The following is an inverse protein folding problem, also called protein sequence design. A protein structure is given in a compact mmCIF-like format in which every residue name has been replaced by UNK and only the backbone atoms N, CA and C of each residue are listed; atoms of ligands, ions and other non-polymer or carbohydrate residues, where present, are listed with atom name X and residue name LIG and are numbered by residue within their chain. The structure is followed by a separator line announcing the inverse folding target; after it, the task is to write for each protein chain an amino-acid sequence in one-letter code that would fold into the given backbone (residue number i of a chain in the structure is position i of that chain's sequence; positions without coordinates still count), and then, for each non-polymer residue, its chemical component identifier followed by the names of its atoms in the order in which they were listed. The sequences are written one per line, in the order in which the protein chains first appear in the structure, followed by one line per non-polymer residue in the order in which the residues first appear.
data_IF_492866603800
#
_entry.id   IF_492866603800
#
_cell.length_a   1.000
_cell.length_b   1.000
_cell.length_c   1.000
_cell.angle_alpha   90.00
_cell.angle_beta   90.00
_cell.angle_gamma   90.00
#
_symmetry.space_group_name_H-M   'P 1'
#
loop_
_entity.id
_entity.type
_entity.pdbx_description
1 polymer ?
#
# COMPACT_ATOMS: atom_id res chain seq x y z
N UNK A 1 12.30 -78.88 15.51
CA UNK A 1 11.98 -77.95 17.09
C UNK A 1 12.29 -76.47 16.61
N UNK A 2 11.28 -75.51 16.24
CA UNK A 2 10.10 -75.10 17.13
C UNK A 2 9.29 -74.40 16.20
N UNK A 3 7.57 -74.89 16.65
CA UNK A 3 6.45 -73.99 16.02
C UNK A 3 6.40 -73.02 16.96
N UNK A 4 6.24 -71.73 16.41
CA UNK A 4 4.58 -70.80 16.71
C UNK A 4 3.91 -70.25 15.87
N UNK A 5 2.71 -70.78 15.64
CA UNK A 5 1.48 -69.49 15.03
C UNK A 5 1.15 -68.79 15.89
N UNK A 6 0.29 -67.63 14.53
CA UNK A 6 -0.49 -67.05 15.29
C UNK A 6 -0.38 -65.74 14.26
N UNK A 7 -1.14 -65.08 14.22
CA UNK A 7 -2.43 -65.50 14.07
C UNK A 7 -3.62 -64.07 12.43
N UNK A 8 -4.04 -64.14 11.52
CA UNK A 8 -4.38 -63.46 10.75
C UNK A 8 -5.70 -62.60 11.31
N UNK A 9 -5.43 -61.29 11.34
CA UNK A 9 -6.40 -60.41 11.83
C UNK A 9 -6.86 -59.88 10.04
N UNK A 10 -8.32 -60.22 9.88
CA UNK A 10 -9.01 -59.50 8.89
C UNK A 10 -9.58 -58.28 9.53
N UNK A 11 -9.03 -57.14 8.76
CA UNK A 11 -9.72 -55.64 9.12
C UNK A 11 -10.62 -55.45 8.37
N UNK A 12 -11.79 -55.57 8.25
CA UNK A 12 -13.26 -55.10 7.26
C UNK A 12 -12.83 -53.58 7.28
N UNK A 13 -12.83 -52.75 6.23
CA UNK A 13 -12.43 -51.27 6.14
C UNK A 13 -13.99 -51.45 5.26
N UNK A 14 -14.82 -50.68 5.94
CA UNK A 14 -16.24 -49.74 5.52
C UNK A 14 -15.75 -48.85 4.90
N UNK A 15 -16.16 -48.87 3.46
CA UNK A 15 -16.14 -47.34 2.71
C UNK A 15 -17.64 -47.19 3.31
N UNK A 16 -17.31 -46.08 4.30
CA UNK A 16 -18.79 -44.68 4.16
C UNK A 16 -18.40 -44.05 2.79
N UNK A 17 -19.59 -43.66 1.99
CA UNK A 17 -19.71 -43.08 1.28
C UNK A 17 -20.69 -41.81 1.81
N UNK A 18 -20.00 -40.70 2.22
CA UNK A 18 -20.16 -39.45 2.71
C UNK A 18 -20.55 -38.63 0.96
N UNK A 19 -21.74 -38.26 0.83
CA UNK A 19 -22.11 -37.78 -0.37
C UNK A 19 -22.25 -36.48 -0.06
N UNK A 20 -21.13 -35.37 -1.16
CA UNK A 20 -21.15 -33.93 -0.61
C UNK A 20 -22.65 -33.01 -0.79
N UNK A 21 -23.27 -32.88 0.22
CA UNK A 21 -24.96 -32.06 -0.32
C UNK A 21 -24.00 -30.76 0.05
N UNK A 22 -24.08 -30.70 -1.58
CA UNK A 22 -23.35 -29.23 -1.83
C UNK A 22 -24.69 -27.93 -1.61
N UNK A 23 -24.70 -27.21 -0.27
CA UNK A 23 -25.46 -26.10 -0.28
C UNK A 23 -24.78 -25.04 -1.16
N UNK A 24 -25.92 -24.36 -1.86
CA UNK A 24 -26.24 -23.17 -2.90
C UNK A 24 -25.00 -22.21 -1.92
N UNK A 25 -23.51 -21.72 -2.26
CA UNK A 25 -23.26 -20.89 -1.20
C UNK A 25 -23.66 -19.52 -3.01
N UNK A 26 -24.79 -19.00 -2.63
CA UNK A 26 -25.68 -17.97 -3.26
C UNK A 26 -26.53 -16.80 -2.67
N UNK A 27 -25.85 -15.96 -1.60
CA UNK A 27 -27.03 -15.29 -0.82
C UNK A 27 -26.33 -14.51 0.45
N UNK A 28 -25.01 -14.70 0.56
CA UNK A 28 -24.54 -13.59 1.57
C UNK A 28 -24.42 -12.35 1.31
N UNK A 29 -23.47 -12.33 -0.01
CA UNK A 29 -23.41 -10.96 -0.25
C UNK A 29 -24.19 -9.82 -0.61
N UNK A 30 -25.80 -10.64 -0.78
CA UNK A 30 -27.05 -9.22 -1.41
C UNK A 30 -27.81 -9.10 -0.21
N UNK A 31 -27.42 -9.83 1.17
CA UNK A 31 -28.23 -9.61 2.24
C UNK A 31 -27.54 -8.71 3.01
N UNK A 32 -26.33 -8.16 2.88
CA UNK A 32 -25.16 -6.70 3.89
C UNK A 32 -25.98 -5.65 3.05
N UNK A 33 -25.95 -5.30 1.80
CA UNK A 33 -26.55 -4.24 1.54
C UNK A 33 -27.81 -3.69 1.46
N UNK A 34 -28.49 -4.20 2.13
CA UNK A 34 -30.01 -3.91 2.31
C UNK A 34 -30.91 -3.34 3.00
N UNK A 35 -29.56 -2.73 3.86
CA UNK A 35 -30.16 -1.56 4.79
C UNK A 35 -29.78 0.18 4.30
N UNK A 36 -28.83 0.36 3.45
CA UNK A 36 -29.06 1.06 2.24
C UNK A 36 -29.78 1.65 1.74
N UNK A 37 -30.47 3.06 1.32
CA UNK A 37 -31.61 3.47 1.00
C UNK A 37 -31.29 3.33 -1.18
N UNK A 38 -31.82 3.22 -1.45
CA UNK A 38 -32.01 3.37 -2.74
C UNK A 38 -32.31 4.71 -3.42
N UNK A 39 -30.67 5.03 -4.31
CA UNK A 39 -30.75 5.78 -5.25
C UNK A 39 -31.99 6.41 -6.05
N UNK A 40 -31.95 7.96 -5.81
CA UNK A 40 -33.14 8.97 -6.31
C UNK A 40 -32.26 9.68 -7.14
N UNK A 41 -32.81 9.72 -8.81
CA UNK A 41 -32.40 10.92 -9.28
C UNK A 41 -32.38 11.90 -9.30
N UNK A 42 -31.48 12.82 -9.44
CA UNK A 42 -31.56 14.50 -9.42
C UNK A 42 -32.02 14.98 -7.37
N UNK A 43 -31.54 13.80 -6.74
CA UNK A 43 -31.53 14.07 -5.40
C UNK A 43 -29.64 14.40 -4.30
N UNK A 44 -29.80 15.52 -3.90
CA UNK A 44 -28.47 15.83 -3.78
C UNK A 44 -28.00 15.25 -3.00
N UNK A 45 -26.16 13.80 -2.36
CA UNK A 45 -25.53 13.38 -1.50
C UNK A 45 -24.53 14.07 -1.31
N UNK A 46 -24.32 13.71 0.12
CA UNK A 46 -22.86 14.54 0.66
C UNK A 46 -21.93 13.17 0.25
N UNK A 47 -20.61 13.76 0.56
CA UNK A 47 -19.49 12.84 0.74
C UNK A 47 -19.99 11.91 1.49
N UNK A 48 -19.62 10.65 1.33
CA UNK A 48 -20.12 8.95 2.27
C UNK A 48 -21.35 9.17 2.40
N UNK A 49 -22.14 9.29 1.53
CA UNK A 49 -23.64 8.24 1.68
C UNK A 49 -23.46 7.57 0.60
N UNK A 50 -24.16 6.52 1.28
CA UNK A 50 -24.31 5.14 0.81
C UNK A 50 -25.55 5.15 0.05
N UNK A 51 -25.91 4.62 -0.93
CA UNK A 51 -26.94 4.04 -2.01
C UNK A 51 -26.78 2.66 -2.49
N UNK A 52 -27.94 2.16 -3.13
CA UNK A 52 -28.22 0.73 -4.09
C UNK A 52 -28.78 1.43 -5.09
N UNK A 53 -28.16 0.99 -6.10
CA UNK A 53 -28.69 1.10 -7.82
C UNK A 53 -29.35 0.34 -7.91
N UNK A 54 -29.43 0.47 -9.07
CA UNK A 54 -30.31 -0.09 -10.67
C UNK A 54 -29.91 -1.48 -10.45
N UNK A 55 -28.73 -1.43 -11.09
CA UNK A 55 -27.93 -2.56 -11.02
C UNK A 55 -27.60 -3.87 -9.85
N UNK A 56 -28.37 -3.37 -8.95
CA UNK A 56 -28.40 -3.94 -7.53
C UNK A 56 -27.08 -4.25 -6.67
N UNK A 57 -26.22 -3.18 -7.27
CA UNK A 57 -24.90 -2.94 -5.97
C UNK A 57 -25.35 -1.68 -5.42
N UNK A 58 -24.38 -1.50 -4.80
CA UNK A 58 -24.37 -0.32 -3.26
C UNK A 58 -22.87 0.56 -3.99
N UNK A 59 -23.09 1.61 -3.68
CA UNK A 59 -22.19 2.99 -4.30
C UNK A 59 -22.23 4.25 -3.23
N UNK A 60 -20.66 4.84 -2.95
CA UNK A 60 -20.55 5.45 -1.74
C UNK A 60 -20.18 7.16 -2.61
N UNK A 61 -20.57 7.94 -2.22
CA UNK A 61 -20.32 9.28 -2.75
C UNK A 61 -19.37 9.69 -2.71
N UNK A 62 -17.95 10.16 -3.54
CA UNK A 62 -17.28 10.38 -2.96
C UNK A 62 -16.57 12.09 -2.99
N UNK A 63 -17.70 12.33 -3.45
CA UNK A 63 -17.72 13.83 -3.17
C UNK A 63 -19.44 14.31 -3.30
N UNK A 64 -19.68 15.43 -3.33
CA UNK A 64 -20.97 16.27 -2.92
C UNK A 64 -21.36 16.02 -4.37
N UNK A 65 -22.19 15.33 -4.51
CA UNK A 65 -23.14 14.98 -5.85
C UNK A 65 -24.73 15.40 -6.08
N UNK A 66 -24.60 16.44 -6.57
CA UNK A 66 -25.85 16.89 -7.45
C UNK A 66 -27.49 15.76 -7.20
N UNK A 67 -27.00 14.82 -7.61
CA UNK A 67 -27.98 13.44 -7.85
C UNK A 67 -27.21 13.00 -9.45
N UNK A 68 -26.16 12.96 -9.83
CA UNK A 68 -25.59 12.43 -10.46
C UNK A 68 -25.39 10.68 -10.55
N UNK A 69 -25.96 10.08 -11.71
CA UNK A 69 -26.48 8.64 -11.52
C UNK A 69 -25.03 7.53 -11.34
N UNK A 70 -24.64 6.89 -10.52
CA UNK A 70 -23.61 5.82 -10.10
C UNK A 70 -22.96 5.14 -10.78
N UNK A 71 -23.44 5.10 -12.26
CA UNK A 71 -23.12 4.26 -13.29
C UNK A 71 -22.22 4.80 -14.42
N UNK A 72 -22.66 6.14 -14.20
CA UNK A 72 -22.16 7.53 -15.57
C UNK A 72 -20.97 8.04 -14.85
N UNK A 73 -20.84 8.60 -13.67
CA UNK A 73 -19.60 9.14 -13.25
C UNK A 73 -19.06 8.60 -12.26
N UNK A 74 -18.24 7.87 -12.40
CA UNK A 74 -16.63 7.28 -11.44
C UNK A 74 -16.01 8.69 -10.43
N UNK A 75 -16.24 9.75 -11.15
CA UNK A 75 -15.80 11.26 -10.28
C UNK A 75 -16.60 11.17 -8.54
N UNK A 76 -18.20 10.86 -8.79
CA UNK A 76 -19.19 11.36 -7.53
C UNK A 76 -19.30 9.61 -6.91
N UNK A 77 -19.34 8.80 -7.86
CA UNK A 77 -19.72 7.80 -7.30
C UNK A 77 -18.42 6.60 -7.16
N UNK A 78 -18.39 5.75 -6.33
CA UNK A 78 -17.02 4.19 -6.21
C UNK A 78 -18.09 3.28 -5.73
N UNK A 79 -18.34 2.31 -6.31
CA UNK A 79 -18.55 0.83 -5.85
C UNK A 79 -18.17 0.52 -4.65
N UNK A 80 -18.90 0.02 -3.63
CA UNK A 80 -19.50 -0.31 -2.25
C UNK A 80 -19.93 -1.79 -2.22
N UNK A 81 -19.00 -1.92 -1.56
CA UNK A 81 -19.05 -3.57 -0.82
C UNK A 81 -19.50 -3.46 0.55
N UNK A 82 -20.42 -4.35 0.73
CA UNK A 82 -21.47 -4.14 2.30
C UNK A 82 -21.28 -5.06 3.13
N UNK A 83 -20.28 -6.58 3.31
CA UNK A 83 -20.15 -6.88 3.77
C UNK A 83 -18.44 -6.52 4.60
N UNK A 84 -18.65 -5.29 5.49
CA UNK A 84 -18.15 -5.42 6.43
C UNK A 84 -16.67 -4.77 5.96
N UNK A 85 -15.51 -5.16 5.33
CA UNK A 85 -14.70 -4.74 4.67
C UNK A 85 -14.82 -4.00 2.67
N UNK A 86 -14.21 -2.94 3.81
CA UNK A 86 -14.41 -2.22 1.70
C UNK A 86 -13.39 -2.64 0.77
N UNK A 87 -14.31 -3.62 -0.15
CA UNK A 87 -13.38 -3.61 -1.17
C UNK A 87 -13.28 -2.76 -2.15
N UNK A 88 -12.28 -1.89 -2.08
CA UNK A 88 -12.26 -1.03 -3.06
C UNK A 88 -12.27 -1.90 -4.23
N UNK A 89 -13.15 -1.37 -5.54
CA UNK A 89 -12.89 -1.67 -6.96
C UNK A 89 -11.28 -2.04 -7.41
N UNK A 90 -10.37 -1.30 -6.99
CA UNK A 90 -8.75 -1.57 -7.31
C UNK A 90 -8.22 -3.33 -6.56
N UNK A 91 -9.32 -3.71 -6.05
CA UNK A 91 -8.77 -4.64 -4.49
C UNK A 91 -7.55 -4.28 -3.39
N UNK A 92 -7.28 -2.34 -3.68
CA UNK A 92 -6.32 -1.67 -2.61
C UNK A 92 -7.01 -1.07 -1.48
N UNK A 93 -6.24 -1.65 -0.25
CA UNK A 93 -7.03 -1.86 1.31
C UNK A 93 -7.05 -0.28 1.91
N UNK A 94 -6.46 0.73 0.50
CA UNK A 94 -6.87 2.31 1.43
C UNK A 94 -7.68 2.48 0.36
N UNK A 95 -8.79 3.40 0.72
CA UNK A 95 -9.63 4.22 -0.38
C UNK A 95 -9.09 5.77 -0.51
N UNK A 96 -9.84 6.53 -1.33
CA UNK A 96 -9.00 7.84 -1.99
C UNK A 96 -9.73 8.62 -1.01
N UNK A 97 -11.08 8.62 0.22
CA UNK A 97 -11.45 9.12 1.05
C UNK A 97 -10.33 9.05 2.16
N UNK A 98 -10.08 7.86 2.26
CA UNK A 98 -9.15 7.33 3.41
C UNK A 98 -7.27 8.24 3.21
N UNK A 99 -6.70 8.12 1.77
CA UNK A 99 -5.94 8.83 1.67
C UNK A 99 -5.66 10.10 1.62
N UNK A 100 -7.16 10.93 1.22
CA UNK A 100 -6.71 12.38 1.64
C UNK A 100 -7.10 12.22 2.75
N UNK A 101 -7.58 11.68 3.99
CA UNK A 101 -7.85 11.78 5.44
C UNK A 101 -6.32 11.71 5.77
N UNK A 102 -5.29 11.08 5.60
CA UNK A 102 -4.33 10.75 5.58
C UNK A 102 -3.30 12.15 5.36
N UNK A 103 -3.41 12.22 4.28
CA UNK A 103 -2.67 13.24 3.53
C UNK A 103 -3.69 14.53 3.26
N UNK A 104 -4.01 15.62 4.12
CA UNK A 104 -5.00 17.05 3.36
C UNK A 104 -4.50 17.88 2.88
N UNK A 105 -3.12 18.20 3.43
CA UNK A 105 -2.46 19.00 2.92
C UNK A 105 -1.12 19.17 1.69
N UNK A 106 -1.67 17.62 1.04
CA UNK A 106 -0.50 17.17 -0.24
C UNK A 106 -0.76 18.39 -1.04
N UNK A 107 1.18 17.96 -1.71
CA UNK A 107 0.66 18.97 -3.28
C UNK A 107 -0.18 17.70 -3.90
N UNK A 108 -0.71 18.35 -5.41
CA UNK A 108 -1.57 17.72 -5.83
C UNK A 108 -0.71 17.21 -7.13
N UNK A 109 0.37 17.41 -7.16
CA UNK A 109 1.47 16.36 -7.55
C UNK A 109 0.87 15.14 -6.83
N UNK A 110 1.05 14.55 -5.51
CA UNK A 110 0.75 13.19 -5.22
C UNK A 110 -1.07 12.92 -5.73
N UNK A 111 -1.26 12.11 -6.31
CA UNK A 111 -2.54 11.46 -6.93
C UNK A 111 -2.89 10.25 -6.10
N UNK A 112 -3.84 9.90 -5.68
CA UNK A 112 -4.35 8.79 -5.29
C UNK A 112 -4.50 7.55 -6.95
N UNK A 113 -4.96 8.75 -8.30
CA UNK A 113 -4.66 7.62 -9.28
C UNK A 113 -3.23 7.00 -9.26
N UNK A 114 -2.17 7.99 -9.59
CA UNK A 114 -0.87 8.06 -9.11
C UNK A 114 -0.41 6.82 -8.69
N UNK A 115 -0.78 6.72 -7.25
CA UNK A 115 -0.28 5.64 -6.63
C UNK A 115 -1.60 4.36 -7.16
N UNK A 116 -2.30 4.17 -7.24
CA UNK A 116 -3.31 2.89 -7.69
C UNK A 116 -2.44 2.71 -8.86
N UNK A 117 -2.16 3.55 -10.13
CA UNK A 117 -1.65 3.09 -11.24
C UNK A 117 -0.28 2.63 -11.40
N UNK A 118 0.61 2.77 -9.48
CA UNK A 118 1.60 2.47 -9.49
C UNK A 118 1.48 0.89 -8.83
N UNK A 119 0.44 0.27 -8.55
CA UNK A 119 0.43 -0.79 -7.85
C UNK A 119 0.65 -2.17 -8.60
N UNK A 120 0.59 -2.20 -9.64
CA UNK A 120 0.25 -3.30 -10.73
C UNK A 120 1.81 -3.25 -11.16
N UNK A 121 3.18 -2.38 -10.49
CA UNK A 121 4.04 -2.94 -10.80
C UNK A 121 4.86 -3.45 -9.28
N UNK A 122 4.02 -3.67 -8.50
CA UNK A 122 4.45 -4.85 -7.28
C UNK A 122 2.95 -5.22 -6.92
N UNK A 123 2.42 -6.62 -7.37
CA UNK A 123 1.25 -7.11 -6.71
C UNK A 123 0.90 -7.62 -5.74
N UNK A 124 1.92 -7.83 -4.81
CA UNK A 124 2.00 -8.23 -3.62
C UNK A 124 2.13 -7.73 -2.45
N UNK A 125 2.15 -6.23 -2.74
CA UNK A 125 2.39 -4.93 -2.01
C UNK A 125 0.69 -4.36 -1.41
N UNK A 126 0.40 -4.77 -0.35
CA UNK A 126 -0.42 -4.40 0.57
C UNK A 126 -1.81 -5.79 0.03
N UNK A 127 -1.33 -6.63 -1.05
CA UNK A 127 -2.00 -8.16 -0.80
C UNK A 127 -1.86 -9.01 -0.60
N UNK A 128 -0.88 -9.35 -0.04
CA UNK A 128 -0.24 -10.27 0.82
C UNK A 128 -0.35 -10.73 2.25
N UNK A 129 -1.01 -11.56 2.42
CA UNK A 129 -1.37 -12.32 4.30
C UNK A 129 -2.84 -11.86 4.37
N UNK A 130 -3.43 -11.82 5.96
CA UNK A 130 -4.90 -11.49 5.87
C UNK A 130 -5.18 -9.70 5.90
N UNK A 131 -6.45 -9.71 5.32
CA UNK A 131 -6.18 -8.43 5.32
C UNK A 131 -5.98 -7.11 6.43
N UNK A 132 -5.88 -7.68 7.79
CA UNK A 132 -5.32 -6.82 8.52
C UNK A 132 -3.80 -6.78 8.62
N UNK A 133 -2.99 -7.81 7.85
CA UNK A 133 -1.37 -7.11 7.45
C UNK A 133 -1.48 -6.43 6.20
N UNK A 134 -2.74 -7.23 5.07
CA UNK A 134 -2.52 -5.59 3.99
C UNK A 134 -3.01 -4.88 4.54
N UNK A 135 -3.93 -3.51 4.99
CA UNK A 135 -3.93 -2.52 5.91
C UNK A 135 -2.51 -1.99 6.62
N UNK A 136 -2.01 -3.10 7.37
CA UNK A 136 -0.82 -2.77 7.95
C UNK A 136 0.22 -2.41 7.06
N UNK A 137 0.44 -3.29 6.02
CA UNK A 137 1.46 -2.63 5.28
C UNK A 137 1.05 -1.48 4.81
N UNK A 138 -0.01 -1.33 4.28
CA UNK A 138 -0.47 0.01 3.67
C UNK A 138 0.20 1.34 4.04
N UNK A 139 -0.37 1.24 5.46
CA UNK A 139 0.08 1.97 6.51
C UNK A 139 1.09 2.51 6.70
N UNK A 140 2.38 1.41 7.17
CA UNK A 140 3.41 1.34 6.96
C UNK A 140 4.31 2.10 5.60
N UNK A 141 3.61 1.77 4.82
CA UNK A 141 4.29 2.48 3.68
C UNK A 141 3.82 4.02 3.76
N UNK A 142 2.69 4.60 4.09
CA UNK A 142 2.38 5.85 3.73
C UNK A 142 2.40 6.30 5.01
N UNK A 143 2.72 5.92 5.72
CA UNK A 143 3.26 6.33 7.43
C UNK A 143 4.80 7.01 7.19
N UNK A 144 5.48 5.94 6.12
CA UNK A 144 6.94 5.81 6.01
C UNK A 144 7.49 7.20 5.14
N UNK A 145 6.22 7.27 3.88
CA UNK A 145 6.38 8.39 2.95
C UNK A 145 5.83 10.04 3.51
N UNK A 146 5.10 9.83 4.54
CA UNK A 146 4.57 10.47 5.25
C UNK A 146 5.52 11.68 5.92
N UNK A 147 6.46 10.74 6.62
CA UNK A 147 7.54 11.30 7.04
C UNK A 147 8.67 11.88 6.43
N UNK A 148 9.03 11.14 4.97
CA UNK A 148 10.06 11.69 4.20
C UNK A 148 9.61 12.83 3.30
N UNK A 149 8.25 13.11 3.58
CA UNK A 149 7.85 14.24 2.17
C UNK A 149 7.01 15.14 3.05
N UNK A 150 7.15 15.43 4.57
CA UNK A 150 6.32 16.14 5.07
C UNK A 150 4.85 16.18 4.83
N UNK A 151 3.81 14.97 4.67
CA UNK A 151 3.16 14.63 4.42
C UNK A 151 2.24 15.43 3.17
N UNK A 152 3.31 14.35 1.97
CA UNK A 152 3.60 14.57 0.63
C UNK A 152 3.29 16.08 0.46
N UNK A 153 3.53 17.30 0.98
CA UNK A 153 3.40 18.44 0.59
C UNK A 153 5.15 18.75 -0.41
N UNK A 154 5.87 18.08 0.33
CA UNK A 154 7.41 18.10 -0.48
C UNK A 154 7.30 17.26 -1.96
N UNK A 155 8.01 17.38 -3.33
CA UNK A 155 7.83 16.68 -4.39
C UNK A 155 9.51 16.43 -4.36
N UNK A 156 10.27 17.29 -4.17
CA UNK A 156 11.76 17.55 -3.81
C UNK A 156 12.22 18.17 -2.37
N UNK A 157 13.65 17.16 -2.59
CA UNK A 157 14.30 17.79 -1.30
C UNK A 157 14.59 19.05 -1.09
N UNK A 158 14.56 20.01 -0.11
CA UNK A 158 14.24 21.17 0.20
C UNK A 158 15.86 21.97 0.28
N UNK A 159 16.42 20.71 0.89
CA UNK A 159 17.91 21.77 0.79
C UNK A 159 18.93 21.65 -0.16
N UNK A 160 18.69 22.84 -1.69
CA UNK A 160 18.96 22.77 -2.57
C UNK A 160 20.86 22.82 -2.39
N UNK A 161 21.73 23.21 -1.39
CA UNK A 161 23.19 22.96 -1.19
C UNK A 161 23.64 21.33 -1.24
N UNK A 162 22.70 20.73 -0.96
CA UNK A 162 23.30 19.01 -0.75
C UNK A 162 23.05 18.52 -2.22
N UNK A 163 22.13 19.26 -3.42
CA UNK A 163 21.97 18.37 -4.64
C UNK A 163 23.52 17.91 -5.43
N UNK A 164 24.64 18.36 -5.30
CA UNK A 164 25.65 18.20 -5.67
C UNK A 164 26.31 16.86 -5.26
N UNK A 165 25.81 16.38 -3.56
CA UNK A 165 26.09 15.55 -3.03
C UNK A 165 26.13 13.98 -3.50
N UNK A 166 25.06 13.80 -4.22
CA UNK A 166 23.85 12.61 -4.70
C UNK A 166 24.91 12.03 -5.77
N UNK A 167 25.54 12.39 -6.42
CA UNK A 167 26.39 11.80 -7.69
C UNK A 167 27.94 10.90 -7.23
N UNK A 168 27.37 9.69 -7.22
CA UNK A 168 28.36 8.50 -6.89
C UNK A 168 29.64 8.30 -8.32
N UNK A 169 30.33 9.33 -7.93
CA UNK A 169 31.37 9.18 -9.42
C UNK A 169 32.30 8.17 -9.73
N UNK A 170 32.16 6.88 -8.51
CA UNK A 170 32.66 5.38 -8.44
C UNK A 170 31.77 4.65 -8.92
N UNK A 171 30.78 5.24 -9.83
CA UNK A 171 30.12 4.07 -10.57
C UNK A 171 30.56 4.28 -12.02
N UNK A 172 30.48 2.87 -12.76
CA UNK A 172 30.88 2.85 -14.25
C UNK A 172 29.79 4.37 -15.01
N UNK A 173 28.41 4.26 -14.61
CA UNK A 173 27.76 4.94 -15.44
C UNK A 173 28.05 6.30 -15.35
N UNK A 174 28.38 6.40 -14.24
CA UNK A 174 28.68 7.93 -13.75
C UNK A 174 27.66 8.63 -13.75
N UNK A 175 27.11 10.03 -13.78
CA UNK A 175 25.79 11.11 -13.53
C UNK A 175 25.47 11.79 -14.94
N UNK A 176 25.05 10.57 -15.57
CA UNK A 176 24.81 11.18 -17.08
C UNK A 176 24.01 12.51 -17.07
N UNK A 177 23.05 12.61 -16.15
CA UNK A 177 21.60 14.07 -16.07
C UNK A 177 22.16 15.15 -15.54
N UNK A 178 23.63 15.05 -15.04
CA UNK A 178 24.33 15.99 -14.16
C UNK A 178 24.79 15.75 -12.85
N UNK A 179 26.15 16.51 -12.24
CA UNK A 179 26.50 16.14 -10.66
C UNK A 179 25.23 16.63 -9.96
N UNK A 180 24.26 17.23 -9.73
CA UNK A 180 23.65 17.71 -9.00
C UNK A 180 21.78 17.70 -9.50
N UNK A 181 21.74 16.29 -9.95
CA UNK A 181 20.43 15.58 -10.71
C UNK A 181 19.79 14.64 -10.03
N UNK A 182 20.50 13.76 -9.07
CA UNK A 182 20.47 13.15 -8.41
C UNK A 182 19.90 12.98 -7.29
N UNK A 183 19.10 14.35 -6.93
CA UNK A 183 18.76 14.90 -5.10
C UNK A 183 17.29 13.75 -4.69
N UNK A 184 16.92 14.25 -3.60
CA UNK A 184 15.57 13.67 -3.25
C UNK A 184 14.74 13.94 -4.21
N UNK A 185 13.84 12.99 -4.64
CA UNK A 185 12.58 13.24 -5.19
C UNK A 185 11.82 12.07 -4.61
N UNK A 186 9.90 12.62 -4.85
CA UNK A 186 8.90 11.55 -4.55
C UNK A 186 8.78 10.83 -3.17
N UNK A 187 8.13 9.99 -3.39
CA UNK A 187 6.92 9.83 -2.26
C UNK A 187 8.05 9.09 -1.08
N UNK A 188 9.75 8.86 -1.53
CA UNK A 188 10.66 7.82 -0.44
C UNK A 188 11.47 8.80 -0.74
N UNK A 189 11.25 10.28 -1.40
CA UNK A 189 12.89 10.83 -1.55
C UNK A 189 13.94 9.96 -2.09
N UNK A 190 14.06 9.58 -3.44
CA UNK A 190 14.51 8.56 -3.83
C UNK A 190 15.91 9.42 -4.27
N UNK A 191 16.92 9.46 -3.93
CA UNK A 191 18.37 9.81 -3.98
C UNK A 191 19.28 9.26 -3.92
N UNK A 192 20.60 9.56 -4.93
CA UNK A 192 21.70 9.05 -5.30
C UNK A 192 21.55 8.58 -6.92
N UNK A 193 22.27 8.54 -7.79
CA UNK A 193 22.47 8.27 -9.25
C UNK A 193 22.78 6.47 -9.43
N UNK A 194 23.12 5.58 -8.41
CA UNK A 194 22.84 4.34 -8.27
C UNK A 194 21.54 3.55 -7.74
N UNK A 195 20.55 4.47 -7.54
CA UNK A 195 19.46 4.44 -6.46
C UNK A 195 18.38 4.43 -7.80
N UNK A 196 18.49 5.64 -8.79
CA UNK A 196 17.85 6.38 -9.92
C UNK A 196 18.28 5.07 -11.49
N UNK A 197 19.58 4.65 -11.27
CA UNK A 197 19.66 3.67 -12.12
C UNK A 197 19.12 2.07 -11.63
N UNK A 198 19.10 1.68 -10.60
CA UNK A 198 18.79 0.21 -9.93
C UNK A 198 16.86 -0.01 -9.75
N UNK A 199 16.27 1.53 -8.89
CA UNK A 199 14.95 1.74 -9.43
C UNK A 199 14.38 2.11 -11.73
N UNK A 200 15.33 2.56 -11.90
CA UNK A 200 15.13 2.49 -13.35
C UNK A 200 14.61 1.28 -14.06
N UNK A 201 15.98 0.38 -13.90
CA UNK A 201 16.31 -0.99 -14.10
C UNK A 201 15.48 -1.77 -14.26
N UNK A 202 14.80 -1.72 -12.77
CA UNK A 202 13.18 -2.54 -12.28
C UNK A 202 12.28 -2.39 -12.35
N UNK A 203 11.81 -0.99 -12.66
CA UNK A 203 10.95 -0.30 -13.43
C UNK A 203 10.56 -0.09 -15.12
N UNK A 204 11.76 -0.29 -15.69
CA UNK A 204 11.60 -0.60 -17.46
C UNK A 204 11.81 1.06 -17.57
N UNK A 205 12.35 1.93 -16.97
CA UNK A 205 12.08 3.18 -17.42
C UNK A 205 13.39 4.23 -16.72
N UNK A 206 14.29 5.08 -18.36
CA UNK A 206 15.26 5.47 -17.49
C UNK A 206 15.93 6.51 -16.82
N UNK A 207 15.35 6.54 -15.32
CA UNK A 207 15.55 7.33 -14.41
C UNK A 207 17.01 7.92 -14.37
N UNK A 208 17.84 6.98 -14.59
CA UNK A 208 19.54 7.42 -14.55
C UNK A 208 19.73 9.04 -15.67
N UNK A 209 19.12 8.73 -16.93
CA UNK A 209 19.32 10.05 -17.68
C UNK A 209 18.09 10.78 -17.84
N UNK A 210 16.88 10.48 -17.21
CA UNK A 210 15.93 11.07 -17.12
C UNK A 210 15.23 10.89 -15.51
N UNK A 211 16.01 11.58 -14.43
CA UNK A 211 15.58 12.12 -12.87
C UNK A 211 14.53 12.55 -12.48
N UNK A 212 14.35 14.19 -13.74
CA UNK A 212 12.93 14.54 -13.50
C UNK A 212 11.86 13.77 -13.40
N UNK A 213 11.48 12.48 -13.97
CA UNK A 213 10.14 11.85 -14.27
C UNK A 213 9.92 11.54 -12.81
N UNK A 214 10.77 11.61 -11.98
CA UNK A 214 10.26 11.12 -10.36
C UNK A 214 9.65 12.44 -9.70
N UNK A 215 9.86 14.08 -10.24
CA UNK A 215 9.32 14.84 -9.85
C UNK A 215 8.00 15.25 -10.91
N UNK A 216 7.57 14.99 -12.32
CA UNK A 216 6.85 15.18 -12.98
C UNK A 216 5.88 14.42 -13.50
N UNK A 217 6.04 13.11 -13.33
CA UNK A 217 5.42 11.83 -13.08
C UNK A 217 4.76 11.51 -11.84
N UNK A 218 3.09 11.30 -11.31
CA UNK A 218 2.88 11.04 -10.06
C UNK A 218 2.87 9.57 -10.52
N UNK A 219 3.06 8.44 -11.12
CA UNK A 219 2.95 7.43 -11.15
C UNK A 219 4.16 6.98 -10.98
N UNK A 220 5.16 7.48 -11.37
CA UNK A 220 6.53 7.14 -11.97
C UNK A 220 6.86 7.16 -10.19
N UNK A 221 7.12 8.66 -9.85
CA UNK A 221 7.17 8.73 -8.58
C UNK A 221 6.65 7.43 -7.31
N UNK A 222 5.33 7.43 -7.45
CA UNK A 222 5.07 6.39 -6.80
C UNK A 222 5.53 5.13 -7.02
N UNK A 223 5.73 4.56 -8.33
CA UNK A 223 6.01 3.13 -8.34
C UNK A 223 7.98 2.98 -8.13
N UNK A 224 8.59 4.38 -8.11
CA UNK A 224 10.03 4.54 -7.24
C UNK A 224 9.86 4.34 -5.59
N UNK A 225 8.84 4.81 -4.99
CA UNK A 225 8.15 4.83 -3.83
C UNK A 225 8.05 3.09 -3.14
N UNK A 226 7.24 2.57 -4.33
CA UNK A 226 7.09 0.58 -4.10
C UNK A 226 8.06 0.11 -4.31
N UNK A 227 9.05 0.60 -5.13
CA UNK A 227 10.47 -0.34 -5.64
C UNK A 227 10.95 -0.52 -4.43
N UNK A 228 11.03 0.89 -3.66
CA UNK A 228 12.48 0.63 -2.42
C UNK A 228 11.39 0.01 -1.61
N UNK A 229 10.12 -0.16 -1.51
CA UNK A 229 9.75 -0.83 -0.17
C UNK A 229 9.69 -2.46 -0.51
N UNK A 230 9.32 -2.44 -1.72
CA UNK A 230 9.43 -3.61 -1.97
C UNK A 230 10.76 -4.51 -2.20
N UNK A 231 11.57 -4.15 -2.69
CA UNK A 231 13.17 -4.78 -2.82
C UNK A 231 14.10 -4.01 -2.45
N UNK A 232 14.05 -3.10 -1.82
CA UNK A 232 15.55 -2.43 -1.05
C UNK A 232 15.05 -3.12 0.42
N UNK A 233 16.76 -3.42 1.36
CA UNK A 233 16.79 -3.37 2.39
C UNK A 233 17.28 -1.99 3.24
N UNK A 234 18.23 -1.42 2.38
CA UNK A 234 18.53 -0.01 2.92
C UNK A 234 19.77 -0.59 3.40
N UNK A 235 19.62 0.12 4.84
CA UNK A 235 20.71 -0.49 6.23
C UNK A 235 19.88 -1.24 7.25
N UNK A 236 18.99 -1.85 6.45
CA UNK A 236 18.31 -3.12 7.58
C UNK A 236 18.89 -4.48 6.58
N UNK A 237 18.29 -5.13 7.25
CA UNK A 237 18.93 -6.43 6.97
C UNK A 237 17.39 -7.45 5.76
N UNK A 238 16.21 -6.69 5.77
CA UNK A 238 15.11 -7.21 5.55
C UNK A 238 14.39 -5.93 4.46
N UNK A 239 13.81 -6.19 3.27
CA UNK A 239 12.44 -5.22 3.05
C UNK A 239 11.58 -5.01 3.77
N UNK A 240 11.47 -3.67 3.63
CA UNK A 240 9.97 -3.16 4.18
C UNK A 240 8.79 -4.07 4.49
N UNK A 241 8.21 -4.23 3.03
CA UNK A 241 7.25 -5.10 2.33
C UNK A 241 7.63 -6.48 3.42
N UNK A 242 8.78 -7.41 3.26
CA UNK A 242 8.59 -8.57 4.30
C UNK A 242 8.54 -8.03 5.87
N UNK A 243 9.37 -6.90 5.97
CA UNK A 243 8.78 -7.05 7.67
C UNK A 243 7.35 -6.72 8.15
N UNK A 244 6.86 -6.17 7.48
CA UNK A 244 5.24 -5.83 7.51
C UNK A 244 4.35 -7.61 7.44
N UNK A 245 4.69 -8.57 6.22
CA UNK A 245 4.06 -9.26 5.60
C UNK A 245 4.50 -10.46 6.61
N UNK A 246 5.89 -10.67 7.12
CA UNK A 246 6.25 -11.61 8.00
C UNK A 246 6.48 -11.18 9.43
N UNK A 247 5.40 -10.13 10.30
CA UNK A 247 5.32 -10.18 11.17
C UNK A 247 6.71 -9.50 12.53
N UNK A 248 7.73 -9.04 11.43
CA UNK A 248 9.21 -8.73 12.14
C UNK A 248 8.57 -7.10 12.61
N UNK A 249 7.92 -6.38 12.05
CA UNK A 249 7.20 -5.18 12.83
C UNK A 249 7.85 -3.94 12.17
N UNK A 250 6.97 -3.17 12.28
CA UNK A 250 7.09 -1.78 11.72
C UNK A 250 8.80 -1.21 12.09
N UNK A 251 9.24 -0.98 13.22
CA UNK A 251 10.62 -0.46 13.04
C UNK A 251 11.57 -1.34 12.18
N UNK A 252 11.21 -2.34 11.52
CA UNK A 252 12.24 -2.94 10.80
C UNK A 252 12.38 -2.15 9.62
N UNK A 253 10.68 -1.53 9.26
CA UNK A 253 10.48 -0.42 8.02
C UNK A 253 11.40 0.55 7.90
N UNK A 254 11.53 1.48 9.30
CA UNK A 254 12.31 2.44 9.68
C UNK A 254 13.51 2.14 9.71
N UNK A 255 14.22 0.86 10.12
CA UNK A 255 15.60 0.42 10.08
C UNK A 255 16.21 0.27 8.43
N UNK A 256 15.15 -0.15 7.63
CA UNK A 256 15.31 -0.10 6.14
C UNK A 256 15.61 1.03 5.36
N UNK A 257 15.25 2.08 5.63
CA UNK A 257 14.45 3.20 5.14
C UNK A 257 15.96 4.04 5.71
N UNK A 258 16.38 4.50 6.81
CA UNK A 258 17.11 5.68 7.09
C UNK A 258 17.64 4.69 8.91
N UNK A 259 17.95 3.40 8.89
CA UNK A 259 18.40 3.41 10.20
C UNK A 259 19.22 3.54 10.62
N UNK A 260 20.36 3.77 9.93
CA UNK A 260 21.78 4.08 9.98
C UNK A 260 22.01 5.55 10.67
N UNK A 261 20.94 6.14 10.24
CA UNK A 261 20.73 7.59 11.23
C UNK A 261 19.50 7.73 12.14
N UNK A 262 18.72 7.17 12.49
CA UNK A 262 17.53 7.09 13.34
C UNK A 262 17.70 5.97 14.50
N UNK A 263 17.93 4.98 13.67
CA UNK A 263 17.64 3.60 14.84
C UNK A 263 18.71 3.31 16.12
N UNK A 264 18.43 2.72 16.75
CA UNK A 264 19.69 2.31 18.03
C UNK A 264 19.67 3.82 19.08
N UNK A 265 18.79 4.46 18.98
CA UNK A 265 18.93 5.62 19.89
C UNK A 265 19.32 6.92 19.50
N UNK A 266 20.03 7.11 18.10
CA UNK A 266 20.53 8.02 17.63
C UNK A 266 19.86 9.32 17.12
N UNK A 267 18.23 9.12 16.61
CA UNK A 267 17.77 10.09 16.45
C UNK A 267 16.38 9.51 17.31
N UNK A 268 15.54 9.44 18.20
CA UNK A 268 14.46 8.84 18.89
C UNK A 268 13.47 9.87 18.44
N UNK A 269 13.53 11.02 18.04
CA UNK A 269 12.23 12.00 17.98
C UNK A 269 11.86 11.92 16.77
N UNK A 270 12.85 11.33 15.36
CA UNK A 270 12.21 10.55 13.98
C UNK A 270 11.64 9.55 14.46
N UNK A 271 12.07 8.84 14.88
CA UNK A 271 11.80 7.39 15.49
C UNK A 271 10.42 7.67 15.42
N UNK A 272 9.90 8.52 17.00
CA UNK A 272 8.53 8.63 17.62
C UNK A 272 7.88 9.00 15.85
N UNK A 273 8.05 10.31 15.71
CA UNK A 273 7.38 10.63 14.40
C UNK A 273 6.83 9.92 13.14
N UNK A 274 7.57 9.13 12.97
CA UNK A 274 7.13 7.56 11.70
C UNK A 274 6.39 7.10 12.40
N UNK A 275 6.18 6.71 13.94
CA UNK A 275 5.44 5.78 14.94
C UNK A 275 4.07 6.17 14.90
N UNK A 276 4.28 7.79 15.45
CA UNK A 276 2.97 8.35 15.56
C UNK A 276 2.07 8.42 14.46
N UNK A 277 2.75 8.72 13.03
CA UNK A 277 2.44 8.86 11.41
C UNK A 277 1.70 7.33 11.43
N UNK A 278 1.91 6.22 11.97
CA UNK A 278 1.63 4.92 11.67
C UNK A 278 0.42 4.36 12.36
N UNK A 279 0.54 4.75 13.52
CA UNK A 279 -0.45 4.69 14.31
C UNK A 279 -1.84 5.28 13.78
N UNK A 280 -2.03 6.53 13.34
CA UNK A 280 -2.83 7.54 12.59
C UNK A 280 -3.22 6.68 11.71
N UNK A 281 -2.67 6.53 10.73
CA UNK A 281 -2.60 5.56 9.44
C UNK A 281 -3.10 4.28 9.85
N UNK A 282 -2.76 3.24 10.41
CA UNK A 282 -3.76 2.00 11.26
C UNK A 282 -5.34 2.41 12.09
N UNK A 283 -5.35 3.50 12.28
CA UNK A 283 -6.45 3.92 12.96
C UNK A 283 -7.53 4.38 12.28
N UNK A 284 -7.25 5.06 10.91
CA UNK A 284 -7.87 5.57 9.83
C UNK A 284 -8.22 4.05 8.90
N UNK A 285 -7.74 3.00 8.87
CA UNK A 285 -7.71 1.56 8.39
C UNK A 285 -8.50 1.24 8.93
N UNK A 286 -8.82 1.33 10.12
CA UNK A 286 -9.54 0.05 11.52
C UNK A 286 -8.61 -1.34 11.39
N UNK A 287 -7.50 -1.01 12.05
CA UNK A 287 -6.33 -2.16 11.80
C UNK A 287 -5.54 -1.79 13.29
N UNK A 288 -5.03 -2.72 13.77
CA UNK A 288 -3.99 -2.73 14.77
C UNK A 288 -2.79 -2.46 14.10
N UNK A 289 -1.97 -1.70 14.86
CA UNK A 289 -0.48 -1.36 14.74
C UNK A 289 0.70 -2.58 14.47
N UNK A 290 0.23 -3.62 15.34
CA UNK A 290 0.88 -5.12 15.49
C UNK A 290 1.88 -4.32 16.64
N UNK A 291 3.09 -5.53 16.82
CA UNK A 291 4.26 -4.85 17.43
C UNK A 291 5.63 -4.48 17.03
N UNK A 292 6.48 -4.42 17.98
CA UNK A 292 8.11 -4.19 17.21
C UNK A 292 7.69 -2.64 16.19
N UNK A 293 7.03 -1.56 17.32
CA UNK A 293 7.11 -0.65 16.46
C UNK A 293 8.22 -0.03 16.47
N UNK A 294 9.03 0.10 17.09
CA UNK A 294 10.23 1.03 17.18
C UNK A 294 11.82 0.01 16.55
N UNK A 295 12.74 1.20 16.32
CA UNK A 295 13.87 0.68 16.07
C UNK A 295 15.31 2.00 16.97
#
# INVERSE_FOLDING_TARGET
MSKRRLSALLAAIVVGTAAPVLLPAAGASAASCSSYPNWVAGKSYVTGNIVRYTDGKAYIAEHDNPGYDPVISTWYWEPYACDGGSTNPSGFVVSEAQFNQMFPNRNSFYSYNGLKAALSSYPGFANSGSDTVKKQEAAAFLANVNHETGGLVYVVEQNTANYPHYCDWSQPYGCPAGQSAYYGRGPIQLSWNFNYKAAGDALGIDLLNNPNLVQTDSSVAWKTGLWYWNTQSGPGTMTPHNAMVNSAGFGQTIRSINGSLECDGRNPAQVQSRVDAYQRFVQILGTSAGANLYC
#
